data_IF_680375661168
#
_entry.id   IF_680375661168
#
_cell.length_a   1.000
_cell.length_b   1.000
_cell.length_c   1.000
_cell.angle_alpha   90.00
_cell.angle_beta   90.00
_cell.angle_gamma   90.00
#
_symmetry.space_group_name_H-M   'P 1'
#
loop_
_entity.id
_entity.type
_entity.pdbx_description
1 polymer ?
#
# COMPACT_ATOMS: atom_id res chain seq x y z
N UNK A 1 9.48 -4.09 -5.19
CA UNK A 1 8.17 -4.34 -5.25
C UNK A 1 7.33 -4.56 -4.21
N UNK A 2 6.79 -2.99 -4.01
CA UNK A 2 6.22 -3.32 -2.58
C UNK A 2 5.08 -4.26 -2.49
N UNK A 3 5.27 -5.50 -1.51
CA UNK A 3 4.87 -6.72 -1.22
C UNK A 3 3.45 -5.84 0.30
N UNK A 4 1.92 -5.69 -0.06
CA UNK A 4 1.50 -5.46 1.25
C UNK A 4 1.44 -5.72 2.53
N UNK A 5 1.79 -7.08 2.63
CA UNK A 5 2.38 -7.93 3.82
C UNK A 5 4.15 -7.13 4.56
N UNK A 6 4.63 -6.39 3.77
CA UNK A 6 6.04 -5.93 4.02
C UNK A 6 5.25 -4.08 4.14
N UNK A 7 4.35 -3.48 3.85
CA UNK A 7 3.50 -2.32 4.00
C UNK A 7 3.55 -2.35 5.60
N UNK A 8 2.04 -3.30 5.65
CA UNK A 8 1.67 -3.80 7.05
C UNK A 8 2.93 -4.12 8.04
N UNK A 9 3.70 -4.79 7.76
CA UNK A 9 4.81 -5.30 8.95
C UNK A 9 5.63 -3.75 8.76
N UNK A 10 5.89 -2.98 8.33
CA UNK A 10 6.69 -1.61 8.83
C UNK A 10 5.47 -0.75 9.32
N UNK A 11 4.11 -0.17 8.72
CA UNK A 11 3.26 0.00 9.60
C UNK A 11 3.10 -0.47 11.07
N UNK A 12 3.18 -1.69 11.18
CA UNK A 12 3.00 -2.52 12.14
C UNK A 12 4.69 -1.81 13.10
N UNK A 13 5.91 -2.27 13.14
CA UNK A 13 6.57 -2.14 13.63
C UNK A 13 6.54 -0.36 14.00
N UNK A 14 6.66 0.43 13.25
CA UNK A 14 6.35 2.29 13.45
C UNK A 14 5.31 2.74 14.51
N UNK A 15 4.62 1.86 14.60
CA UNK A 15 3.17 2.17 15.55
C UNK A 15 2.96 1.72 16.91
N UNK A 16 4.20 0.34 16.63
CA UNK A 16 4.50 -0.65 17.86
C UNK A 16 2.72 -1.17 18.87
N UNK A 17 2.36 -1.41 17.13
CA UNK A 17 1.17 -2.28 16.84
C UNK A 17 1.62 -3.99 16.99
N UNK A 18 0.59 -4.13 18.49
CA UNK A 18 0.93 -5.89 18.17
C UNK A 18 -0.36 -6.96 17.83
N UNK A 19 -1.34 -6.65 17.29
CA UNK A 19 -2.67 -7.29 16.55
C UNK A 19 -3.24 -6.47 15.51
N UNK A 20 -3.88 -7.21 14.78
CA UNK A 20 -4.01 -6.74 13.16
C UNK A 20 -5.82 -5.78 13.95
N UNK A 21 -6.24 -6.20 15.14
CA UNK A 21 -7.10 -5.30 15.01
C UNK A 21 -6.70 -4.19 15.47
N UNK A 22 -5.71 -3.63 16.33
CA UNK A 22 -5.40 -2.50 16.57
C UNK A 22 -4.58 -1.49 15.16
N UNK A 23 -4.30 -2.47 14.63
CA UNK A 23 -3.84 -2.17 12.71
C UNK A 23 -5.34 -1.40 12.03
N UNK A 24 -5.93 -2.16 12.10
CA UNK A 24 -7.34 -1.67 11.67
C UNK A 24 -8.18 -0.89 12.25
N UNK A 25 -7.90 -0.54 13.67
CA UNK A 25 -8.84 0.72 14.18
C UNK A 25 -7.47 1.50 14.10
N UNK A 26 -5.79 1.74 14.05
CA UNK A 26 -5.53 2.79 13.60
C UNK A 26 -5.48 3.17 12.12
N UNK A 27 -6.14 2.54 11.44
CA UNK A 27 -6.55 2.57 9.76
C UNK A 27 -7.59 3.83 10.05
N UNK A 28 -8.76 3.27 11.09
CA UNK A 28 -10.20 3.86 10.98
C UNK A 28 -11.09 2.95 10.22
N UNK A 29 -10.88 1.06 9.96
CA UNK A 29 -11.31 0.76 9.12
C UNK A 29 -11.95 -0.45 9.87
N UNK A 30 -12.86 -1.49 9.44
CA UNK A 30 -13.11 -2.80 10.08
C UNK A 30 -12.11 -3.81 10.15
N UNK A 31 -12.03 -4.74 10.86
CA UNK A 31 -11.46 -6.08 10.50
C UNK A 31 -11.66 -6.81 9.95
N UNK A 32 -12.74 -6.48 8.96
CA UNK A 32 -13.22 -7.62 8.58
C UNK A 32 -12.68 -7.11 7.18
N UNK A 33 -12.82 -5.81 7.11
CA UNK A 33 -12.28 -5.31 5.67
C UNK A 33 -10.65 -5.00 5.59
N UNK A 34 -9.68 -4.94 6.85
CA UNK A 34 -8.55 -5.36 6.87
C UNK A 34 -8.11 -6.89 6.27
N UNK A 35 -8.82 -7.22 6.86
CA UNK A 35 -8.32 -9.28 6.48
C UNK A 35 -8.96 -9.56 5.37
N UNK A 36 -9.96 -8.81 4.50
CA UNK A 36 -10.50 -8.87 3.07
C UNK A 36 -9.12 -8.55 2.19
N UNK A 37 -7.91 -7.32 2.67
CA UNK A 37 -7.26 -6.61 2.19
C UNK A 37 -6.28 -7.62 1.54
N UNK A 38 -5.74 -8.41 3.33
CA UNK A 38 -4.36 -8.50 3.37
C UNK A 38 -4.67 -10.16 2.72
N UNK A 39 -5.82 -10.62 2.24
CA UNK A 39 -6.42 -11.67 1.69
C UNK A 39 -6.35 -10.98 -0.17
N UNK A 40 -5.60 -10.27 -0.25
CA UNK A 40 -5.74 -9.58 -1.74
C UNK A 40 -7.77 -10.07 -2.51
N UNK A 41 -8.65 -9.82 -1.70
CA UNK A 41 -9.55 -9.40 -2.06
C UNK A 41 -10.48 -8.41 -2.39
N UNK A 42 -9.80 -7.39 -1.28
CA UNK A 42 -9.87 -5.96 -1.55
C UNK A 42 -8.75 -4.78 -1.69
N UNK A 43 -9.18 -3.83 -2.44
CA UNK A 43 -7.86 -3.03 -2.83
C UNK A 43 -8.04 -2.26 -1.42
N UNK A 44 -6.58 -1.59 -1.01
CA UNK A 44 -6.63 -0.35 0.04
C UNK A 44 -7.11 0.78 -0.45
N UNK A 45 -8.23 1.86 0.22
CA UNK A 45 -8.72 2.90 -0.18
C UNK A 45 -7.12 4.18 -1.00
N UNK A 46 -7.41 5.07 -1.49
CA UNK A 46 -6.46 5.68 -1.70
C UNK A 46 -6.11 6.92 -1.19
N UNK A 47 -7.11 7.44 -0.11
CA UNK A 47 -6.91 7.71 1.08
C UNK A 47 -6.34 7.19 2.32
N UNK A 48 -6.14 5.93 3.07
CA UNK A 48 -6.06 5.29 3.67
C UNK A 48 -3.91 5.21 2.89
N UNK A 49 -3.83 4.57 1.84
CA UNK A 49 -2.53 4.67 1.53
C UNK A 49 -1.81 6.05 1.64
N UNK A 50 -2.74 7.22 1.49
CA UNK A 50 -1.58 8.38 1.75
C UNK A 50 -1.32 8.52 3.31
N UNK A 51 -2.90 8.49 3.80
CA UNK A 51 -2.20 8.22 5.20
C UNK A 51 -1.29 7.43 5.75
N UNK A 52 -0.82 6.00 5.04
CA UNK A 52 0.21 4.96 5.47
C UNK A 52 1.42 5.49 5.44
N UNK A 53 1.48 6.05 3.98
CA UNK A 53 2.53 6.72 3.20
C UNK A 53 3.29 7.84 4.32
N UNK A 54 2.34 8.92 4.76
CA UNK A 54 2.94 9.85 5.96
C UNK A 54 3.11 9.61 6.66
N UNK A 55 2.55 8.50 7.37
CA UNK A 55 3.20 7.85 9.15
C UNK A 55 4.53 7.41 8.84
N UNK A 56 4.53 6.41 7.80
CA UNK A 56 5.59 5.88 6.91
C UNK A 56 7.25 6.43 6.75
N UNK A 57 6.81 7.54 6.17
CA UNK A 57 7.65 8.69 5.46
C UNK A 57 7.92 8.34 4.33
N UNK A 58 6.96 7.46 3.24
CA UNK A 58 7.11 7.05 2.56
C UNK A 58 6.72 8.20 1.02
N UNK A 59 6.78 7.92 0.07
CA UNK A 59 6.59 9.40 -0.92
C UNK A 59 5.20 8.72 -1.53
N UNK A 60 4.22 9.68 -1.07
CA UNK A 60 2.80 9.30 -1.30
C UNK A 60 2.72 8.50 -2.94
N UNK A 61 2.96 9.38 -4.11
CA UNK A 61 3.05 8.60 -4.73
C UNK A 61 3.14 7.62 -5.84
N UNK A 62 4.62 7.64 -5.03
CA UNK A 62 5.27 6.23 -5.63
C UNK A 62 4.42 5.04 -4.78
N UNK A 63 4.05 5.06 -3.54
CA UNK A 63 3.17 4.32 -2.92
C UNK A 63 1.69 3.85 -3.39
N UNK A 64 1.06 4.46 -3.98
CA UNK A 64 -0.06 4.77 -4.98
C UNK A 64 0.17 3.76 -6.17
N UNK A 65 1.50 4.67 -6.79
CA UNK A 65 1.43 3.89 -8.32
C UNK A 65 2.56 2.34 -7.97
N UNK A 66 3.05 1.82 -6.98
CA UNK A 66 2.93 0.49 -6.67
C UNK A 66 1.64 -0.37 -6.26
N UNK A 67 1.17 -0.03 -5.16
CA UNK A 67 -0.05 -0.34 -4.80
C UNK A 67 -0.92 -1.13 -6.09
N UNK A 68 -1.05 0.50 -7.71
CA UNK A 68 -1.67 -0.26 -8.70
C UNK A 68 -1.33 -0.97 -9.17
N UNK A 69 0.44 -1.23 -9.49
CA UNK A 69 0.99 -2.70 -10.01
C UNK A 69 0.87 -3.79 -9.52
N UNK A 70 0.15 -3.72 -7.82
CA UNK A 70 0.32 -4.54 -7.05
C UNK A 70 -1.23 -5.36 -7.70
N UNK A 71 -2.55 -4.32 -8.07
CA UNK A 71 -3.65 -4.95 -7.95
C UNK A 71 -4.31 -5.15 -9.50
N UNK A 72 -2.90 -4.48 -10.41
CA UNK A 72 -3.12 -5.03 -11.52
C UNK A 72 -3.25 -7.05 -12.14
N UNK A 73 -4.09 -7.74 -12.53
CA UNK A 73 -4.07 -8.49 -13.15
C UNK A 73 -3.48 -9.15 -13.97
N UNK A 74 -3.49 -7.96 -15.02
CA UNK A 74 -3.00 -8.66 -16.60
C UNK A 74 -1.69 -7.76 -16.74
N UNK A 75 -0.73 -8.85 -17.78
CA UNK A 75 0.18 -8.60 -17.50
C UNK A 75 0.90 -7.56 -18.08
N UNK A 76 0.53 -6.83 -19.21
CA UNK A 76 0.29 -5.55 -19.63
C UNK A 76 -0.06 -4.60 -18.89
N UNK A 77 -0.83 -4.40 -18.59
CA UNK A 77 -1.01 -3.11 -17.46
C UNK A 77 -0.46 -3.35 -15.80
N UNK A 78 0.53 -4.50 -15.61
CA UNK A 78 1.57 -4.70 -14.43
C UNK A 78 2.56 -3.72 -15.43
N UNK A 79 2.94 -3.87 -16.83
CA UNK A 79 4.28 -3.58 -17.93
C UNK A 79 3.74 -1.91 -17.94
N UNK A 80 2.35 -1.51 -18.43
CA UNK A 80 2.61 -0.20 -17.98
C UNK A 80 2.82 0.64 -16.88
N UNK A 81 2.23 0.39 -15.52
CA UNK A 81 2.32 0.78 -14.22
C UNK A 81 3.90 0.79 -14.36
N UNK A 82 4.49 -0.35 -14.29
CA UNK A 82 6.54 -0.53 -14.07
C UNK A 82 6.58 0.96 -14.96
N UNK A 83 6.42 1.58 -15.83
CA UNK A 83 6.87 2.28 -17.06
C UNK A 83 6.57 3.62 -16.92
N UNK A 84 5.42 3.39 -15.92
CA UNK A 84 5.02 5.17 -15.03
C UNK A 84 6.08 5.40 -14.16
N UNK A 85 6.05 4.45 -13.22
CA UNK A 85 7.04 4.46 -12.10
C UNK A 85 8.54 4.63 -12.28
N UNK A 86 8.77 3.62 -13.27
CA UNK A 86 10.78 4.54 -14.04
C UNK A 86 10.38 5.67 -14.88
N UNK A 87 9.50 6.25 -14.95
CA UNK A 87 9.24 7.51 -15.50
C UNK A 87 9.54 8.48 -14.45
N UNK A 88 8.83 8.35 -13.24
CA UNK A 88 8.63 9.24 -12.33
C UNK A 88 9.40 9.37 -11.92
N UNK A 89 10.29 8.19 -11.42
CA UNK A 89 11.58 7.98 -10.76
C UNK A 89 13.01 8.87 -11.28
N UNK A 90 13.06 8.99 -12.66
CA UNK A 90 13.40 9.84 -13.58
C UNK A 90 13.35 10.84 -13.47
N UNK A 91 12.37 11.42 -13.67
CA UNK A 91 11.74 13.05 -13.54
C UNK A 91 11.87 13.39 -12.10
N UNK A 92 11.95 12.83 -11.09
CA UNK A 92 12.47 13.40 -9.51
C UNK A 92 13.72 13.21 -8.87
N UNK A 93 14.66 12.90 -9.80
CA UNK A 93 16.34 12.87 -10.01
C UNK A 93 16.91 14.43 -10.64
#
# INVERSE_FOLDING_TARGET
MVDLESLFNQYKKSKRLLSDKAMAESMGISTAYFCDIKKGRRRLSDKLALDVAKELGLEPGLLLLELRVNYAKQAEEKLAWKKIILQWQRNTR
#
